data_IF_072578050532
#
_entry.id   IF_072578050532
#
_cell.length_a   1.000
_cell.length_b   1.000
_cell.length_c   1.000
_cell.angle_alpha   90.00
_cell.angle_beta   90.00
_cell.angle_gamma   90.00
#
_symmetry.space_group_name_H-M   'P 1'
#
loop_
_entity.id
_entity.type
_entity.pdbx_description
1 polymer ?
#
# COMPACT_ATOMS: atom_id res chain seq x y z
N UNK A 1 81.82 -1.08 43.30
CA UNK A 1 80.56 -0.30 43.36
C UNK A 1 80.68 0.30 42.43
N UNK A 2 81.93 0.65 41.90
CA UNK A 2 81.33 1.58 40.15
C UNK A 2 81.24 0.77 39.08
N UNK A 3 81.33 -0.48 39.17
CA UNK A 3 81.16 -1.32 38.08
C UNK A 3 79.52 -1.80 37.94
N UNK A 4 79.17 -1.99 39.38
CA UNK A 4 77.92 -1.99 40.04
C UNK A 4 77.03 -0.55 38.99
N UNK A 5 77.32 0.60 39.31
CA UNK A 5 76.64 1.50 39.11
C UNK A 5 76.29 2.25 37.23
N UNK A 6 77.90 1.86 36.82
CA UNK A 6 77.99 1.62 34.90
C UNK A 6 76.49 0.63 34.80
N UNK A 7 76.78 -0.57 35.49
CA UNK A 7 76.13 -1.61 35.18
C UNK A 7 74.47 -1.67 35.25
N UNK A 8 74.17 -0.60 36.65
CA UNK A 8 72.73 -0.01 36.93
C UNK A 8 72.39 0.74 35.80
N UNK A 9 73.28 1.45 35.75
CA UNK A 9 72.57 2.61 34.17
C UNK A 9 72.52 1.92 33.16
N UNK A 10 72.87 1.22 32.31
CA UNK A 10 73.00 0.51 31.00
C UNK A 10 71.90 -0.19 31.13
N UNK A 11 71.48 -1.05 31.99
CA UNK A 11 70.43 -1.63 32.38
C UNK A 11 68.99 -0.32 32.11
N UNK A 12 68.97 0.58 33.19
CA UNK A 12 67.85 1.42 33.24
C UNK A 12 67.33 2.16 31.65
N UNK A 13 68.51 2.19 31.30
CA UNK A 13 68.67 3.08 29.46
C UNK A 13 68.26 2.30 28.52
N UNK A 14 68.53 0.64 28.71
CA UNK A 14 67.86 -0.13 28.03
C UNK A 14 66.35 -0.47 28.44
N UNK A 15 66.33 -0.58 29.55
CA UNK A 15 64.92 -0.53 30.20
C UNK A 15 63.90 0.57 29.78
N UNK A 16 64.28 1.86 29.72
CA UNK A 16 63.94 2.72 28.92
C UNK A 16 63.05 2.52 27.55
N UNK A 17 64.57 2.17 26.54
CA UNK A 17 64.71 2.19 25.22
C UNK A 17 63.28 1.47 25.01
N UNK A 18 63.46 -0.11 25.55
CA UNK A 18 62.37 -1.24 25.06
C UNK A 18 61.09 -0.77 25.59
N UNK A 19 60.88 0.48 26.99
CA UNK A 19 59.72 0.67 27.49
C UNK A 19 59.02 1.55 26.38
N UNK A 20 59.89 2.20 25.84
CA UNK A 20 59.62 3.17 24.44
C UNK A 20 59.21 2.86 23.20
N UNK A 21 60.10 1.83 22.75
CA UNK A 21 59.53 1.06 21.99
C UNK A 21 58.27 -0.02 21.95
N UNK A 22 57.92 -0.39 23.59
CA UNK A 22 56.90 -0.98 23.83
C UNK A 22 55.97 -0.01 23.86
N UNK A 23 55.66 0.89 24.29
CA UNK A 23 54.58 2.13 23.61
C UNK A 23 54.42 2.57 22.67
N UNK A 24 55.08 2.61 21.68
CA UNK A 24 55.16 3.00 20.92
C UNK A 24 54.55 1.83 19.35
N UNK A 25 54.42 0.45 19.77
CA UNK A 25 54.07 -0.70 19.43
C UNK A 25 52.79 -0.60 19.63
N UNK A 26 52.55 -0.57 21.10
CA UNK A 26 50.59 -0.77 21.80
C UNK A 26 50.30 0.49 21.12
N UNK A 27 50.70 1.57 21.03
CA UNK A 27 50.07 2.90 20.35
C UNK A 27 49.62 2.40 18.87
N UNK A 28 50.59 2.19 17.79
CA UNK A 28 50.22 1.28 16.94
C UNK A 28 49.21 0.46 16.77
N UNK A 29 49.48 -0.55 17.67
CA UNK A 29 48.52 -1.76 18.15
C UNK A 29 47.23 -1.27 18.00
N UNK A 30 46.90 -0.20 19.23
CA UNK A 30 45.75 0.61 19.62
C UNK A 30 45.17 1.01 18.05
N UNK A 31 45.59 1.94 17.41
CA UNK A 31 45.91 2.54 16.48
C UNK A 31 44.70 1.53 15.26
N UNK A 32 45.84 0.41 14.74
CA UNK A 32 45.02 -0.56 13.86
C UNK A 32 43.98 -1.30 14.60
N UNK A 33 44.13 -1.51 15.55
CA UNK A 33 43.00 -2.35 16.71
C UNK A 33 41.88 -0.92 16.44
N UNK A 34 41.91 0.03 16.31
CA UNK A 34 40.33 1.09 16.17
C UNK A 34 40.15 0.94 14.52
N UNK A 35 40.92 1.23 13.60
CA UNK A 35 40.78 0.89 12.80
C UNK A 35 39.71 -0.06 11.99
N UNK A 36 40.11 -1.32 12.29
CA UNK A 36 39.67 -2.77 12.25
C UNK A 36 38.65 -2.32 12.88
N UNK A 37 38.12 -2.25 14.19
CA UNK A 37 36.74 -1.77 14.71
C UNK A 37 35.99 -1.46 13.93
N UNK A 38 36.66 -0.05 13.63
CA UNK A 38 35.67 0.92 12.42
C UNK A 38 35.55 0.16 11.30
N UNK A 39 36.07 -0.27 10.39
CA UNK A 39 35.75 -1.11 9.30
C UNK A 39 35.08 -1.95 9.59
N UNK A 40 35.05 -2.78 10.95
CA UNK A 40 33.97 -3.83 10.92
C UNK A 40 32.23 -3.21 11.14
N UNK A 41 32.54 -2.19 12.16
CA UNK A 41 31.54 -1.00 12.15
C UNK A 41 30.70 -0.97 11.12
N UNK A 42 31.33 -0.29 10.35
CA UNK A 42 31.26 0.26 8.87
C UNK A 42 30.53 -0.85 8.07
N UNK A 43 31.60 -2.16 8.14
CA UNK A 43 31.07 -3.43 7.41
C UNK A 43 29.38 -4.02 8.01
N UNK A 44 29.07 -3.79 9.40
CA UNK A 44 28.08 -4.45 9.87
C UNK A 44 27.24 -3.25 9.76
N UNK A 45 26.88 -2.35 9.57
CA UNK A 45 25.92 -1.30 8.93
C UNK A 45 26.14 -1.94 7.18
N UNK A 46 26.63 -1.74 7.23
CA UNK A 46 26.23 -1.83 5.36
C UNK A 46 25.31 -3.61 5.10
N UNK A 47 26.00 -4.50 5.99
CA UNK A 47 24.85 -5.58 5.75
C UNK A 47 23.65 -5.04 6.94
N UNK A 48 23.39 -4.42 7.80
CA UNK A 48 22.18 -4.39 8.17
C UNK A 48 21.40 -3.61 7.47
N UNK A 49 22.40 -2.52 6.81
CA UNK A 49 21.03 -2.44 5.90
C UNK A 49 20.78 -3.23 4.44
N UNK A 50 21.32 -3.78 3.52
CA UNK A 50 21.25 -4.93 2.95
C UNK A 50 20.01 -5.75 3.51
N UNK A 51 20.27 -6.14 4.85
CA UNK A 51 19.37 -6.98 5.33
C UNK A 51 17.83 -6.25 5.62
N UNK A 52 18.05 -5.10 5.41
CA UNK A 52 16.91 -4.26 6.00
C UNK A 52 16.36 -4.54 4.78
N UNK A 53 16.95 -3.79 3.55
CA UNK A 53 16.26 -3.64 1.98
C UNK A 53 15.34 -4.87 1.85
N UNK A 54 16.51 -5.95 2.17
CA UNK A 54 15.80 -7.43 1.90
C UNK A 54 14.50 -7.66 2.61
N UNK A 55 14.47 -7.33 3.63
CA UNK A 55 13.49 -7.69 4.88
C UNK A 55 12.30 -6.77 3.95
N UNK A 56 11.89 -5.29 3.78
CA UNK A 56 11.31 -4.68 3.10
C UNK A 56 10.87 -5.11 1.84
N UNK A 57 11.65 -5.62 1.13
CA UNK A 57 11.26 -5.84 -0.30
C UNK A 57 10.61 -7.41 0.05
N UNK A 58 11.21 -8.31 0.84
CA UNK A 58 10.14 -9.53 1.37
C UNK A 58 8.25 -9.16 1.39
N UNK A 59 8.82 -8.32 2.24
CA UNK A 59 7.38 -7.70 2.85
C UNK A 59 6.53 -6.83 1.85
N UNK A 60 6.86 -6.10 1.49
CA UNK A 60 6.36 -5.28 -0.55
C UNK A 60 5.66 -6.78 -1.19
N UNK A 61 6.85 -7.67 -1.43
CA UNK A 61 6.38 -8.99 -2.11
C UNK A 61 5.09 -9.72 -1.98
N UNK A 62 4.99 -9.72 -0.29
CA UNK A 62 4.34 -10.73 0.54
C UNK A 62 3.12 -9.98 0.37
N UNK A 63 2.99 -8.19 0.94
CA UNK A 63 1.58 -7.73 0.46
C UNK A 63 1.35 -7.66 -1.17
N UNK A 64 2.18 -7.78 -1.89
CA UNK A 64 1.65 -7.99 -3.04
C UNK A 64 0.97 -9.24 -3.66
N UNK A 65 1.45 -10.54 -3.03
CA UNK A 65 0.72 -11.66 -3.00
C UNK A 65 -0.46 -11.52 -2.48
N UNK A 66 -0.32 -11.33 -1.10
CA UNK A 66 -1.93 -11.00 -0.52
C UNK A 66 -2.80 -10.47 -1.41
N UNK A 67 -2.59 -8.99 -1.83
CA UNK A 67 -3.28 -8.07 -3.00
C UNK A 67 -3.45 -8.85 -3.85
N UNK A 68 -3.09 -9.87 -4.63
CA UNK A 68 -3.56 -10.66 -5.47
C UNK A 68 -4.09 -11.99 -5.02
N UNK A 69 -4.12 -12.55 -3.74
CA UNK A 69 -5.00 -13.34 -3.66
C UNK A 69 -6.39 -12.54 -3.18
N UNK A 70 -6.21 -11.46 -2.66
CA UNK A 70 -7.62 -10.84 -2.39
C UNK A 70 -8.71 -10.45 -3.27
N UNK A 71 -7.57 -9.97 -4.56
CA UNK A 71 -8.13 -9.58 -5.58
C UNK A 71 -8.78 -10.61 -6.28
N UNK A 72 -8.19 -11.85 -6.22
CA UNK A 72 -8.66 -13.35 -7.00
C UNK A 72 -9.45 -13.65 -6.26
N UNK A 73 -10.10 -13.92 -4.86
CA UNK A 73 -10.77 -14.10 -3.95
C UNK A 73 -12.28 -13.28 -4.61
N UNK A 74 -11.87 -11.94 -4.72
CA UNK A 74 -12.68 -11.31 -4.51
C UNK A 74 -13.62 -10.94 -6.29
N UNK A 75 -12.86 -11.59 -7.15
CA UNK A 75 -13.47 -11.79 -8.36
C UNK A 75 -14.16 -13.09 -8.73
N UNK A 76 -13.63 -14.63 -7.93
CA UNK A 76 -14.03 -15.64 -7.37
C UNK A 76 -15.65 -15.50 -7.00
N UNK A 77 -15.81 -14.22 -6.02
CA UNK A 77 -16.76 -14.15 -5.49
C UNK A 77 -17.82 -13.44 -6.21
N UNK A 78 -17.66 -12.70 -6.86
CA UNK A 78 -18.13 -12.10 -8.28
C UNK A 78 -18.71 -12.77 -9.30
N UNK A 79 -17.93 -13.55 -9.19
CA UNK A 79 -18.57 -15.02 -10.51
C UNK A 79 -19.30 -16.12 -9.81
N UNK A 80 -19.09 -16.36 -8.75
CA UNK A 80 -20.22 -17.61 -7.93
C UNK A 80 -21.10 -16.69 -7.95
N UNK A 81 -21.36 -15.28 -7.84
CA UNK A 81 -22.29 -14.73 -7.09
C UNK A 81 -23.28 -14.12 -8.67
N UNK A 82 -22.82 -14.18 -9.44
CA UNK A 82 -23.33 -13.76 -10.92
C UNK A 82 -23.57 -15.59 -11.79
N UNK A 83 -23.17 -16.76 -11.57
CA UNK A 83 -23.48 -17.55 -11.71
C UNK A 83 -24.84 -17.99 -10.80
N UNK A 84 -25.02 -17.91 -9.56
CA UNK A 84 -25.78 -17.77 -8.77
C UNK A 84 -27.11 -17.68 -9.07
N UNK A 85 -27.43 -16.14 -9.36
CA UNK A 85 -27.97 -15.22 -9.89
C UNK A 85 -28.62 -15.02 -11.53
N UNK A 86 -27.66 -16.11 -12.48
CA UNK A 86 -27.99 -16.94 -13.38
C UNK A 86 -28.55 -17.85 -13.21
N UNK A 87 -28.51 -18.62 -12.55
CA UNK A 87 -29.00 -19.85 -11.86
C UNK A 87 -30.33 -19.76 -11.08
N UNK A 88 -30.80 -18.71 -10.78
CA UNK A 88 -31.81 -18.00 -10.45
C UNK A 88 -33.34 -17.61 -11.05
N UNK A 89 -32.13 -17.07 -12.05
CA UNK A 89 -33.23 -16.45 -13.30
C UNK A 89 -33.24 -17.40 -14.33
N UNK A 90 -32.67 -18.58 -14.43
CA UNK A 90 -32.62 -19.71 -15.25
C UNK A 90 -33.85 -21.05 -14.46
N UNK A 91 -34.03 -20.77 -13.00
CA UNK A 91 -34.94 -21.75 -12.27
C UNK A 91 -36.36 -20.77 -12.33
N UNK A 92 -36.20 -19.20 -12.20
CA UNK A 92 -37.52 -19.16 -12.30
C UNK A 92 -38.37 -19.24 -14.04
N UNK A 93 -37.33 -18.87 -15.35
CA UNK A 93 -38.09 -18.96 -15.97
C UNK A 93 -38.07 -20.74 -16.10
N UNK A 94 -37.81 -21.82 -15.87
CA UNK A 94 -37.84 -22.89 -15.93
C UNK A 94 -39.55 -23.57 -15.02
N UNK A 95 -39.99 -22.36 -14.02
CA UNK A 95 -41.12 -22.73 -13.31
C UNK A 95 -42.07 -21.53 -13.77
N UNK A 96 -41.84 -20.22 -14.59
CA UNK A 96 -42.80 -19.78 -15.45
C UNK A 96 -43.36 -20.55 -16.91
N UNK A 97 -42.22 -21.46 -17.75
CA UNK A 97 -43.05 -22.19 -18.48
C UNK A 97 -43.81 -23.09 -18.56
N UNK A 98 -43.95 -24.17 -17.29
CA UNK A 98 -45.02 -25.09 -17.05
C UNK A 98 -46.51 -24.38 -16.88
N UNK A 99 -46.10 -22.86 -16.02
CA UNK A 99 -47.04 -22.63 -15.77
C UNK A 99 -48.02 -21.94 -16.91
N UNK A 100 -47.09 -21.19 -17.80
CA UNK A 100 -47.84 -20.35 -19.20
C UNK A 100 -48.00 -21.79 -19.77
N UNK A 101 -47.87 -23.13 -20.32
CA UNK A 101 -47.99 -24.08 -20.76
C UNK A 101 -49.78 -24.31 -20.45
N UNK A 102 -49.90 -24.91 -18.54
CA UNK A 102 -50.80 -24.96 -18.31
C UNK A 102 -52.04 -24.21 -18.71
N UNK A 103 -51.85 -22.52 -18.34
CA UNK A 103 -52.34 -21.66 -18.64
C UNK A 103 -52.77 -21.32 -20.29
N UNK A 104 -51.96 -22.07 -20.96
CA UNK A 104 -52.07 -21.66 -22.90
C UNK A 104 -53.28 -22.89 -22.86
N UNK A 105 -52.60 -24.34 -22.10
CA UNK A 105 -53.80 -25.69 -21.89
C UNK A 105 -55.18 -25.19 -21.48
N UNK A 106 -55.33 -24.40 -20.49
CA UNK A 106 -56.59 -24.06 -20.32
C UNK A 106 -57.32 -23.16 -20.89
N UNK A 107 -56.67 -22.37 -21.25
CA UNK A 107 -57.52 -21.15 -22.12
C UNK A 107 -57.74 -21.87 -23.34
N UNK A 108 -57.16 -22.89 -24.03
CA UNK A 108 -57.42 -23.74 -25.30
C UNK A 108 -58.42 -24.29 -24.98
N UNK A 109 -58.53 -25.12 -23.89
CA UNK A 109 -59.85 -26.05 -23.47
C UNK A 109 -61.24 -25.00 -23.39
N UNK A 110 -61.12 -23.71 -22.47
CA UNK A 110 -62.05 -22.72 -22.70
C UNK A 110 -62.84 -22.46 -23.96
N UNK A 111 -61.77 -21.97 -24.57
CA UNK A 111 -62.23 -21.57 -26.06
C UNK A 111 -62.85 -22.80 -26.66
N UNK A 112 -62.03 -24.18 -26.52
CA UNK A 112 -62.97 -25.01 -27.42
C UNK A 112 -64.01 -25.37 -26.92
N UNK A 113 -64.14 -25.21 -25.75
CA UNK A 113 -65.79 -25.07 -24.60
C UNK A 113 -66.37 -24.68 -25.33
N UNK A 114 -66.24 -23.22 -25.17
CA UNK A 114 -67.19 -21.99 -25.84
C UNK A 114 -67.90 -22.14 -27.22
N UNK A 115 -66.96 -22.61 -28.27
CA UNK A 115 -67.05 -22.98 -29.56
C UNK A 115 -68.04 -24.28 -30.03
N UNK A 116 -67.57 -25.58 -29.12
CA UNK A 116 -68.42 -27.11 -29.15
C UNK A 116 -69.62 -26.42 -28.72
N UNK A 117 -70.15 -25.98 -27.57
CA UNK A 117 -71.45 -25.89 -26.88
C UNK A 117 -72.34 -24.87 -27.63
N UNK A 118 -72.47 -24.17 -28.12
CA UNK A 118 -73.26 -23.25 -28.64
C UNK A 118 -73.32 -24.06 -30.38
N UNK A 119 -72.07 -24.52 -31.18
CA UNK A 119 -72.16 -25.50 -32.57
C UNK A 119 -73.54 -26.69 -32.45
N UNK A 120 -73.01 -27.98 -31.25
CA UNK A 120 -73.44 -28.82 -30.50
C UNK A 120 -75.05 -28.43 -30.47
N UNK A 121 -75.32 -26.88 -30.19
CA UNK A 121 -76.80 -26.92 -29.60
C UNK A 121 -77.29 -26.69 -31.15
N UNK A 122 -76.51 -26.12 -31.96
CA UNK A 122 -76.92 -25.42 -33.20
C UNK A 122 -77.84 -26.27 -33.96
N UNK A 123 -76.62 -27.56 -34.30
CA UNK A 123 -76.66 -28.75 -35.41
C UNK A 123 -77.89 -29.47 -34.49
N UNK A 124 -78.22 -29.36 -33.20
CA UNK A 124 -79.59 -30.41 -32.40
C UNK A 124 -80.44 -29.44 -32.88
N UNK A 125 -80.49 -28.35 -33.00
CA UNK A 125 -81.79 -27.42 -33.33
C UNK A 125 -81.93 -27.06 -35.19
N UNK A 126 -81.24 -27.52 -35.85
CA UNK A 126 -81.31 -27.69 -36.96
C UNK A 126 -81.92 -28.76 -37.38
N UNK A 127 -81.32 -30.30 -36.86
CA UNK A 127 -82.07 -31.60 -36.85
C UNK A 127 -83.24 -31.46 -36.85
N UNK A 128 -83.31 -30.77 -35.60
CA UNK A 128 -85.03 -30.87 -35.15
C UNK A 128 -85.68 -29.85 -35.93
N UNK A 129 -85.38 -28.95 -36.53
CA UNK A 129 -86.18 -28.56 -37.67
C UNK A 129 -86.37 -28.99 -38.83
N UNK A 130 -85.54 -29.80 -39.73
CA UNK A 130 -85.37 -30.89 -40.73
C UNK A 130 -86.33 -31.64 -40.51
N UNK A 131 -86.07 -32.47 -39.42
CA UNK A 131 -87.40 -33.25 -38.79
C UNK A 131 -88.61 -32.78 -38.88
N UNK A 132 -89.29 -31.82 -38.82
CA UNK A 132 -90.02 -31.37 -38.50
C UNK A 132 -90.63 -30.94 -39.62
N UNK A 133 -89.83 -30.11 -40.86
CA UNK A 133 -89.88 -29.97 -42.00
C UNK A 133 -90.18 -31.03 -43.06
N UNK A 134 -89.83 -32.16 -43.11
CA UNK A 134 -89.87 -33.45 -43.57
C UNK A 134 -91.19 -34.35 -42.90
N UNK A 135 -91.77 -34.06 -41.65
CA UNK A 135 -92.95 -35.31 -41.14
C UNK A 135 -93.75 -33.86 -41.76
N UNK A 136 -93.92 -32.69 -41.90
CA UNK A 136 -94.72 -31.66 -42.24
C UNK A 136 -95.24 -31.83 -44.04
N UNK A 137 -94.21 -32.34 -44.33
CA UNK A 137 -94.00 -32.27 -46.09
C UNK A 137 -94.65 -33.54 -46.40
N UNK A 138 -94.48 -34.36 -45.58
CA UNK A 138 -94.74 -35.93 -45.25
C UNK A 138 -96.39 -36.13 -45.17
N UNK A 139 -96.95 -35.29 -44.37
CA UNK A 139 -98.37 -35.19 -43.58
C UNK A 139 -99.27 -34.23 -44.99
N UNK A 140 -98.43 -33.67 -45.64
CA UNK A 140 -98.91 -32.90 -47.08
C UNK A 140 -99.20 -33.36 -47.61
N UNK A 141 -98.24 -34.47 -48.38
CA UNK A 141 -98.31 -35.10 -49.45
C UNK A 141 -99.24 -36.46 -49.16
N UNK A 142 -99.43 -36.80 -47.93
CA UNK A 142 -100.50 -37.62 -47.50
C UNK A 142 -101.76 -37.40 -47.99
N UNK A 143 -101.94 -36.14 -47.44
CA UNK A 143 -103.66 -35.13 -47.75
C UNK A 143 -103.69 -35.01 -48.97
N UNK A 144 -102.88 -34.17 -49.63
CA UNK A 144 -103.49 -34.31 -50.72
C UNK A 144 -102.98 -36.10 -51.97
N UNK A 145 -102.50 -36.52 -51.82
CA UNK A 145 -102.99 -37.82 -52.44
C UNK A 145 -104.60 -38.43 -51.92
N UNK A 146 -104.55 -38.77 -50.40
CA UNK A 146 -105.87 -38.73 -49.93
C UNK A 146 -107.18 -37.98 -50.53
N UNK A 147 -106.54 -36.52 -50.29
CA UNK A 147 -107.70 -35.86 -51.39
C UNK A 147 -107.99 -35.74 -52.74
N UNK A 148 -107.03 -36.22 -53.72
CA UNK A 148 -107.22 -37.01 -54.69
C UNK A 148 -107.73 -38.30 -55.48
N UNK A 149 -107.15 -39.15 -54.55
CA UNK A 149 -108.12 -40.22 -54.33
C UNK A 149 -109.42 -40.36 -53.78
N UNK A 150 -109.71 -39.22 -52.92
CA UNK A 150 -111.52 -39.20 -52.62
C UNK A 150 -111.82 -38.52 -53.66
N UNK A 151 -111.63 -37.55 -54.45
CA UNK A 151 -111.97 -37.16 -55.60
C UNK A 151 -112.58 -37.84 -56.83
N UNK A 152 -111.42 -38.85 -57.13
CA UNK A 152 -111.59 -39.81 -57.90
C UNK A 152 -112.71 -40.80 -57.96
N UNK A 153 -113.00 -41.00 -56.87
CA UNK A 153 -113.83 -41.91 -55.98
C UNK A 153 -115.21 -41.37 -56.49
N UNK A 154 -115.19 -40.11 -56.15
CA UNK A 154 -116.88 -39.12 -55.83
C UNK A 154 -117.37 -39.07 -57.10
N UNK A 155 -116.53 -39.12 -58.25
CA UNK A 155 -117.13 -38.97 -59.29
C UNK A 155 -117.69 -39.94 -59.94
N UNK A 156 -118.61 -41.19 -59.39
CA UNK A 156 -119.28 -42.46 -59.55
C UNK A 156 -120.28 -42.19 -59.19
N UNK A 157 -120.46 -41.35 -58.46
CA UNK A 157 -122.14 -40.84 -57.04
C UNK A 157 -122.89 -39.67 -57.50
N UNK A 158 -123.90 -40.00 -58.06
CA UNK A 158 -125.34 -38.96 -57.94
C UNK A 158 -125.25 -37.61 -57.30
N UNK A 159 -124.99 -36.48 -58.19
CA UNK A 159 -124.81 -35.40 -58.11
C UNK A 159 -125.35 -35.05 -56.66
N UNK A 160 -126.50 -35.42 -55.91
CA UNK A 160 -126.75 -34.72 -55.27
C UNK A 160 -125.76 -35.23 -53.39
N UNK A 161 -125.65 -36.43 -53.59
CA UNK A 161 -124.74 -36.77 -52.36
C UNK A 161 -123.31 -36.54 -52.86
N UNK A 162 -122.86 -36.38 -53.61
CA UNK A 162 -121.44 -35.96 -53.96
C UNK A 162 -121.16 -34.26 -53.42
N UNK A 163 -122.24 -33.53 -53.61
CA UNK A 163 -122.02 -32.02 -53.08
C UNK A 163 -122.16 -31.93 -51.62
N UNK A 164 -123.03 -32.75 -50.97
CA UNK A 164 -123.28 -33.24 -49.36
C UNK A 164 -121.66 -33.24 -48.57
N UNK A 165 -121.09 -34.63 -49.48
CA UNK A 165 -119.60 -34.99 -48.98
C UNK A 165 -118.04 -34.09 -49.06
N UNK A 166 -117.89 -33.53 -50.25
CA UNK A 166 -117.12 -32.54 -50.69
C UNK A 166 -117.01 -31.88 -49.77
N UNK A 167 -117.91 -30.83 -49.32
CA UNK A 167 -117.76 -29.67 -48.88
C UNK A 167 -117.28 -29.73 -47.79
N UNK A 168 -118.02 -30.59 -46.49
CA UNK A 168 -117.11 -30.49 -45.40
C UNK A 168 -115.65 -30.93 -45.16
N UNK A 169 -115.30 -32.26 -45.86
CA UNK A 169 -113.79 -32.67 -45.99
C UNK A 169 -112.55 -31.67 -47.08
N UNK A 170 -113.37 -30.62 -48.00
CA UNK A 170 -112.44 -29.70 -48.63
C UNK A 170 -112.06 -28.89 -47.75
N UNK A 171 -113.46 -28.01 -46.65
CA UNK A 171 -113.26 -27.30 -45.36
C UNK A 171 -112.44 -27.57 -44.15
N UNK A 172 -112.43 -28.41 -44.16
CA UNK A 172 -111.39 -29.43 -43.02
C UNK A 172 -110.12 -29.64 -43.64
N UNK A 173 -109.81 -29.47 -44.56
CA UNK A 173 -108.35 -29.62 -45.27
C UNK A 173 -107.86 -28.50 -45.50
N UNK A 174 -108.41 -27.62 -46.04
CA UNK A 174 -108.30 -25.96 -45.68
C UNK A 174 -107.41 -25.22 -44.18
N UNK A 175 -109.02 -25.77 -43.63
CA UNK A 175 -108.59 -25.33 -42.22
C UNK A 175 -107.13 -25.96 -41.48
N UNK A 176 -106.61 -27.34 -41.62
CA UNK A 176 -105.89 -28.31 -41.45
C UNK A 176 -104.47 -27.61 -41.67
N UNK A 177 -104.62 -27.07 -43.41
CA UNK A 177 -103.35 -26.55 -44.12
C UNK A 177 -102.85 -25.40 -43.16
N UNK A 178 -103.88 -24.44 -43.21
CA UNK A 178 -103.61 -23.30 -42.88
C UNK A 178 -103.09 -22.98 -41.22
N UNK A 179 -103.43 -23.67 -40.10
CA UNK A 179 -102.99 -24.18 -38.80
C UNK A 179 -101.49 -24.77 -39.34
N UNK A 180 -101.25 -25.32 -39.80
CA UNK A 180 -99.74 -26.55 -40.57
C UNK A 180 -99.00 -25.25 -40.45
N UNK A 181 -99.63 -24.66 -41.63
CA UNK A 181 -98.68 -23.18 -42.18
C UNK A 181 -97.99 -22.03 -41.05
N UNK A 182 -98.90 -21.73 -40.14
CA UNK A 182 -98.69 -20.47 -39.12
C UNK A 182 -98.10 -21.27 -38.07
N UNK A 183 -98.35 -22.79 -37.74
CA UNK A 183 -97.51 -23.22 -36.41
C UNK A 183 -95.57 -23.63 -37.21
N UNK A 184 -95.75 -23.45 -38.35
CA UNK A 184 -94.26 -23.82 -39.10
C UNK A 184 -93.87 -21.84 -39.15
N UNK A 185 -94.28 -21.12 -39.37
CA UNK A 185 -93.95 -19.84 -39.27
C UNK A 185 -93.51 -18.82 -37.95
N UNK A 186 -94.41 -19.63 -36.60
CA UNK A 186 -94.24 -19.16 -35.13
C UNK A 186 -93.12 -19.76 -34.73
N UNK A 187 -92.78 -21.32 -35.58
CA UNK A 187 -91.39 -22.33 -34.78
C UNK A 187 -90.15 -21.10 -35.64
N UNK A 188 -90.01 -21.14 -37.09
CA UNK A 188 -89.32 -20.60 -37.40
C UNK A 188 -88.73 -18.83 -36.80
N UNK A 189 -89.46 -18.63 -36.44
CA UNK A 189 -89.42 -16.96 -36.06
C UNK A 189 -88.52 -17.22 -34.75
N UNK A 190 -89.19 -17.98 -33.78
CA UNK A 190 -88.75 -18.58 -32.17
C UNK A 190 -86.97 -18.85 -32.91
N UNK A 191 -87.02 -19.99 -33.52
CA UNK A 191 -85.67 -20.16 -33.85
C UNK A 191 -84.57 -19.25 -34.48
N UNK A 192 -84.65 -18.36 -35.27
CA UNK A 192 -83.89 -17.35 -35.56
C UNK A 192 -83.68 -16.41 -34.68
N UNK A 193 -84.52 -16.33 -33.53
CA UNK A 193 -83.94 -15.29 -32.53
C UNK A 193 -83.22 -15.39 -31.24
N UNK A 194 -83.79 -17.27 -31.11
CA UNK A 194 -82.89 -18.00 -30.32
C UNK A 194 -81.36 -17.68 -31.04
N UNK A 195 -80.82 -17.74 -32.44
CA UNK A 195 -79.99 -17.85 -32.80
C UNK A 195 -79.32 -17.26 -32.74
N UNK A 196 -79.85 -15.51 -32.88
CA UNK A 196 -79.06 -15.02 -32.49
C UNK A 196 -78.90 -14.22 -31.32
N UNK A 197 -79.69 -14.45 -30.56
CA UNK A 197 -79.19 -14.31 -28.96
C UNK A 197 -77.93 -15.00 -28.63
N UNK A 198 -78.02 -16.59 -29.03
CA UNK A 198 -76.82 -17.34 -29.04
C UNK A 198 -75.53 -16.68 -29.53
N UNK A 199 -75.77 -16.30 -30.80
CA UNK A 199 -74.54 -15.61 -31.22
C UNK A 199 -73.64 -14.40 -30.82
N UNK A 200 -74.87 -13.38 -30.16
CA UNK A 200 -74.48 -12.01 -29.60
C UNK A 200 -73.45 -12.53 -28.41
N UNK A 201 -74.35 -13.86 -27.33
CA UNK A 201 -73.90 -14.19 -26.12
C UNK A 201 -72.29 -14.74 -26.29
N UNK A 202 -72.22 -15.52 -27.65
CA UNK A 202 -71.00 -16.61 -27.62
C UNK A 202 -69.75 -15.08 -28.07
N UNK A 203 -69.95 -13.58 -28.67
CA UNK A 203 -69.25 -12.57 -28.72
C UNK A 203 -68.49 -11.98 -28.17
N UNK A 204 -69.70 -11.92 -26.97
CA UNK A 204 -69.44 -11.19 -25.77
C UNK A 204 -68.21 -11.77 -24.80
N UNK A 205 -68.58 -13.19 -24.67
CA UNK A 205 -67.83 -14.21 -24.27
C UNK A 205 -66.36 -14.14 -24.56
N UNK A 206 -66.33 -14.11 -25.71
CA UNK A 206 -64.69 -14.37 -26.67
C UNK A 206 -64.31 -12.97 -26.54
N UNK A 207 -64.72 -11.74 -26.76
CA UNK A 207 -64.55 -10.33 -25.98
C UNK A 207 -63.84 -10.23 -24.70
N UNK A 208 -64.37 -10.67 -23.45
CA UNK A 208 -64.34 -10.69 -22.24
C UNK A 208 -62.89 -11.66 -21.91
N UNK A 209 -62.63 -12.95 -22.54
CA UNK A 209 -61.60 -14.16 -22.75
C UNK A 209 -60.56 -12.89 -22.95
N UNK A 210 -60.74 -12.30 -24.48
CA UNK A 210 -59.74 -11.77 -24.70
C UNK A 210 -58.64 -10.90 -24.02
N UNK A 211 -59.98 -9.86 -23.83
CA UNK A 211 -59.52 -9.03 -22.58
C UNK A 211 -58.23 -9.14 -21.69
N UNK A 212 -58.81 -10.48 -20.67
CA UNK A 212 -58.40 -10.87 -19.89
C UNK A 212 -56.79 -11.39 -20.07
N UNK A 213 -56.82 -12.23 -20.84
CA UNK A 213 -55.51 -12.73 -21.74
C UNK A 213 -54.60 -11.52 -21.94
N UNK A 214 -54.98 -10.27 -22.39
CA UNK A 214 -54.14 -8.97 -22.19
C UNK A 214 -54.07 -8.46 -21.22
N UNK A 215 -54.70 -8.38 -20.36
CA UNK A 215 -54.08 -8.11 -18.97
C UNK A 215 -53.05 -9.16 -18.18
N UNK A 216 -53.65 -10.27 -18.32
CA UNK A 216 -52.71 -11.35 -17.60
C UNK A 216 -51.13 -11.24 -18.25
N UNK A 217 -51.25 -11.45 -19.70
CA UNK A 217 -49.68 -11.09 -20.36
C UNK A 217 -49.16 -9.77 -20.05
N UNK A 218 -49.64 -8.39 -20.15
CA UNK A 218 -49.06 -7.37 -19.67
C UNK A 218 -48.80 -6.95 -18.42
N UNK A 219 -49.33 -7.83 -17.15
CA UNK A 219 -49.09 -7.91 -16.10
C UNK A 219 -47.48 -8.86 -15.84
N UNK A 220 -47.34 -9.94 -16.39
CA UNK A 220 -46.35 -10.73 -16.67
C UNK A 220 -45.23 -10.28 -17.22
N UNK A 221 -44.98 -9.04 -18.47
CA UNK A 221 -44.51 -8.57 -18.77
C UNK A 221 -43.95 -7.06 -17.87
N UNK A 222 -44.88 -6.76 -17.24
CA UNK A 222 -44.42 -5.64 -16.32
C UNK A 222 -43.63 -6.25 -15.18
N UNK A 223 -43.73 -7.47 -14.34
CA UNK A 223 -42.92 -8.28 -13.64
C UNK A 223 -41.88 -8.68 -14.08
N UNK A 224 -41.62 -9.04 -15.22
CA UNK A 224 -40.23 -9.83 -16.01
C UNK A 224 -39.08 -8.02 -15.82
N UNK A 225 -39.92 -6.63 -16.49
CA UNK A 225 -39.22 -5.65 -16.28
C UNK A 225 -38.69 -5.21 -15.12
N UNK A 226 -39.18 -5.79 -14.42
CA UNK A 226 -39.26 -4.79 -13.02
C UNK A 226 -37.97 -6.04 -12.29
N UNK A 227 -38.40 -6.81 -12.64
CA UNK A 227 -37.24 -7.88 -11.91
C UNK A 227 -35.94 -7.80 -12.54
N UNK A 228 -35.86 -7.72 -13.74
CA UNK A 228 -34.79 -7.10 -14.58
C UNK A 228 -33.66 -5.64 -14.33
N UNK A 229 -34.73 -5.09 -14.44
CA UNK A 229 -34.53 -3.78 -13.34
C UNK A 229 -33.39 -3.80 -12.14
N UNK A 230 -34.15 -4.56 -11.38
CA UNK A 230 -33.67 -5.08 -9.98
C UNK A 230 -32.27 -5.35 -10.03
N UNK A 231 -32.35 -6.49 -11.33
CA UNK A 231 -30.82 -7.55 -11.53
C UNK A 231 -29.86 -6.29 -11.49
N UNK A 232 -30.17 -5.34 -12.60
CA UNK A 232 -29.00 -4.08 -13.37
C UNK A 232 -28.70 -3.30 -12.20
N UNK A 233 -29.53 -2.84 -10.88
CA UNK A 233 -29.40 -2.11 -10.20
C UNK A 233 -27.99 -2.89 -9.05
N UNK A 234 -28.42 -3.86 -8.90
CA UNK A 234 -27.67 -4.78 -7.67
C UNK A 234 -26.06 -5.03 -8.56
N UNK A 235 -25.96 -5.22 -9.93
CA UNK A 235 -24.74 -5.66 -10.64
C UNK A 235 -24.13 -4.24 -10.23
N UNK A 236 -24.83 -2.80 -10.62
CA UNK A 236 -23.96 -2.01 -10.58
C UNK A 236 -23.50 -1.69 -9.49
N UNK A 237 -24.27 -1.68 -8.31
CA UNK A 237 -23.98 -1.05 -6.85
C UNK A 237 -22.83 -2.63 -6.44
N UNK A 238 -22.94 -3.71 -6.77
CA UNK A 238 -21.47 -4.78 -6.69
C UNK A 238 -20.59 -4.16 -7.59
N UNK A 239 -20.33 -3.85 -8.42
CA UNK A 239 -19.22 -3.04 -9.46
C UNK A 239 -18.97 -1.81 -8.84
N UNK A 240 -19.56 -0.86 -8.05
CA UNK A 240 -18.96 0.29 -7.06
C UNK A 240 -18.39 -0.29 -6.14
N UNK A 241 -18.77 -1.23 -5.68
CA UNK A 241 -17.80 -1.65 -4.44
C UNK A 241 -16.98 -2.50 -4.62
N UNK A 242 -16.29 -2.70 -5.41
CA UNK A 242 -15.32 -3.39 -6.64
C UNK A 242 -14.47 -2.18 -6.44
N UNK A 243 -14.76 -0.89 -7.45
CA UNK A 243 -14.11 -0.03 -7.71
C UNK A 243 -13.37 0.63 -6.39
N UNK A 244 -14.22 1.13 -5.27
CA UNK A 244 -13.93 1.47 -3.66
C UNK A 244 -12.87 1.07 -3.33
N UNK A 245 -12.92 -0.69 -3.24
CA UNK A 245 -12.17 -1.91 -2.45
C UNK A 245 -10.92 -1.40 -3.31
N UNK A 246 -10.47 -1.74 -4.52
CA UNK A 246 -9.37 -1.47 -5.28
C UNK A 246 -8.63 0.18 -5.01
N UNK A 247 -9.59 1.12 -5.18
CA UNK A 247 -9.03 2.44 -5.05
C UNK A 247 -8.88 2.73 -2.98
N UNK A 248 -8.93 2.28 -2.62
CA UNK A 248 -8.70 1.83 -1.25
C UNK A 248 -7.04 1.25 -1.24
N UNK A 249 -7.01 0.14 -1.60
CA UNK A 249 -6.06 -0.86 -1.52
C UNK A 249 -4.81 -0.07 -2.82
N UNK A 250 -4.85 0.40 -3.20
CA UNK A 250 -4.12 1.80 -4.64
C UNK A 250 -3.77 2.27 -3.18
N UNK A 251 -4.54 3.00 -2.27
CA UNK A 251 -3.96 3.52 -1.68
C UNK A 251 -2.91 3.76 -0.33
N UNK A 252 -3.48 2.34 -0.20
CA UNK A 252 -2.40 1.86 1.14
C UNK A 252 -1.56 1.41 0.32
N UNK A 253 -0.87 0.61 -0.78
CA UNK A 253 0.10 0.55 -1.55
C UNK A 253 1.02 1.57 -1.37
N UNK A 254 0.13 2.44 -2.07
CA UNK A 254 1.07 4.18 -2.43
C UNK A 254 1.81 4.64 -0.81
N UNK A 255 1.02 4.93 -0.06
CA UNK A 255 1.10 5.14 1.47
C UNK A 255 2.64 4.33 2.02
N UNK A 256 2.41 2.78 1.56
CA UNK A 256 3.65 1.90 2.25
C UNK A 256 4.95 2.28 1.46
N UNK A 257 4.93 2.61 -0.43
CA UNK A 257 6.27 3.25 -0.95
C UNK A 257 6.51 4.49 -0.37
N UNK A 258 5.57 4.88 -0.20
CA UNK A 258 6.00 6.75 0.60
C UNK A 258 7.21 6.18 2.09
N UNK A 259 6.42 5.42 2.72
CA UNK A 259 6.95 5.03 4.09
C UNK A 259 8.37 4.44 3.32
N UNK A 260 8.36 3.36 2.80
CA UNK A 260 9.78 2.93 2.26
C UNK A 260 10.68 3.45 1.60
N UNK A 261 10.21 5.38 1.43
CA UNK A 261 11.41 5.72 0.61
C UNK A 261 11.47 7.00 1.81
N UNK A 262 10.73 7.58 2.73
CA UNK A 262 11.26 8.07 4.28
C UNK A 262 12.19 7.24 4.37
N UNK A 263 11.99 5.93 5.17
CA UNK A 263 13.20 5.37 5.66
C UNK A 263 14.62 5.35 5.34
N UNK A 264 14.52 4.71 3.49
CA UNK A 264 15.56 4.67 2.92
C UNK A 264 16.44 6.24 3.15
N UNK A 265 15.76 7.52 2.99
CA UNK A 265 16.09 9.16 2.67
C UNK A 265 17.06 9.29 4.32
N UNK A 266 15.97 8.76 5.74
CA UNK A 266 16.65 8.84 6.52
C UNK A 266 17.96 7.99 6.86
N UNK A 267 18.32 6.67 6.54
CA UNK A 267 19.18 6.50 6.60
C UNK A 267 20.54 6.77 5.46
N UNK A 268 19.75 7.20 4.30
CA UNK A 268 21.38 7.77 4.01
C UNK A 268 21.84 9.27 4.44
N UNK A 269 20.85 9.74 5.16
CA UNK A 269 21.23 11.05 5.94
C UNK A 269 22.38 10.77 7.46
N UNK A 270 21.91 9.16 8.00
CA UNK A 270 22.94 8.71 8.94
C UNK A 270 23.86 8.39 8.34
N UNK A 271 23.88 7.52 7.17
CA UNK A 271 25.23 7.51 6.33
C UNK A 271 26.30 8.73 5.82
N UNK A 272 25.74 9.72 5.61
CA UNK A 272 26.22 10.72 5.43
C UNK A 272 27.27 11.54 6.53
N UNK A 273 26.02 11.59 7.86
CA UNK A 273 26.66 11.99 8.84
C UNK A 273 27.57 11.60 9.53
N UNK A 274 27.69 10.11 9.70
CA UNK A 274 28.85 9.26 10.44
C UNK A 274 30.13 9.61 9.26
N UNK A 275 29.89 9.12 7.87
CA UNK A 275 30.69 9.43 7.30
C UNK A 275 31.57 10.90 7.66
N UNK A 276 30.85 11.86 7.77
CA UNK A 276 31.38 13.24 8.34
C UNK A 276 31.93 13.54 8.98
N UNK A 277 31.69 12.72 10.66
CA UNK A 277 32.22 12.35 11.38
C UNK A 277 33.68 11.77 11.32
N UNK A 278 33.68 10.43 10.69
CA UNK A 278 35.00 9.99 10.29
C UNK A 278 35.98 10.85 10.17
N UNK A 279 35.41 11.81 8.91
CA UNK A 279 36.59 12.62 8.61
C UNK A 279 37.31 14.04 9.87
N UNK A 280 35.85 14.53 10.25
CA UNK A 280 36.33 15.13 11.22
C UNK A 280 37.54 14.65 12.69
N UNK A 281 37.29 13.38 12.69
CA UNK A 281 37.63 12.67 13.87
C UNK A 281 39.76 12.59 13.75
N UNK A 282 40.40 12.40 12.87
CA UNK A 282 41.80 12.40 12.16
C UNK A 282 41.92 14.30 12.61
N UNK A 283 41.07 14.99 12.40
CA UNK A 283 41.69 16.34 12.08
C UNK A 283 41.94 17.09 13.68
N UNK A 284 40.66 16.60 14.69
CA UNK A 284 40.74 16.79 15.84
C UNK A 284 41.74 16.58 17.07
N UNK A 285 42.32 15.04 16.58
CA UNK A 285 43.31 14.40 16.89
C UNK A 285 44.72 14.84 16.82
N UNK A 286 45.01 15.67 15.56
CA UNK A 286 46.28 16.12 15.35
C UNK A 286 46.38 17.42 16.19
N UNK A 287 45.07 18.16 16.57
CA UNK A 287 45.57 19.60 17.38
C UNK A 287 45.76 18.95 18.22
N UNK A 288 45.24 18.05 18.87
CA UNK A 288 45.73 17.75 20.56
C UNK A 288 47.01 17.72 20.44
N UNK A 289 47.62 16.52 20.01
CA UNK A 289 48.99 16.35 20.03
C UNK A 289 49.83 17.48 20.01
N UNK A 290 49.49 18.24 19.14
CA UNK A 290 51.02 19.42 19.02
C UNK A 290 50.37 20.51 19.51
N UNK A 291 49.14 20.76 20.79
CA UNK A 291 49.35 21.54 21.67
C UNK A 291 49.99 21.04 22.43
N UNK A 292 49.69 19.82 23.49
CA UNK A 292 50.52 19.19 24.39
C UNK A 292 51.86 19.22 24.23
N UNK A 293 52.54 18.83 22.90
CA UNK A 293 54.25 18.86 22.58
C UNK A 293 54.50 20.11 23.13
N UNK A 294 53.71 21.34 22.28
CA UNK A 294 54.73 22.78 22.56
C UNK A 294 54.82 23.29 23.93
N UNK A 295 53.51 22.68 25.01
CA UNK A 295 53.19 22.98 26.43
C UNK A 295 54.43 22.16 27.36
N UNK A 296 54.83 21.29 26.70
CA UNK A 296 56.10 20.33 27.89
C UNK A 296 57.20 20.55 27.62
N UNK A 297 57.82 21.39 26.50
CA UNK A 297 58.97 21.71 26.25
C UNK A 297 59.38 22.76 26.96
N UNK A 298 58.24 23.89 26.82
CA UNK A 298 58.55 25.28 27.50
C UNK A 298 59.41 25.17 29.23
N UNK A 299 59.31 24.40 29.78
CA UNK A 299 59.87 24.58 31.09
C UNK A 299 61.28 24.30 31.10
N UNK A 300 61.73 22.55 30.21
CA UNK A 300 62.96 22.27 30.28
C UNK A 300 63.72 23.37 29.63
N UNK A 301 63.52 23.84 28.26
CA UNK A 301 63.86 25.24 27.53
C UNK A 301 64.21 25.88 28.52
N UNK A 302 63.17 26.50 29.56
CA UNK A 302 64.09 27.44 30.37
C UNK A 302 65.13 27.30 31.53
N UNK A 303 64.91 26.08 31.81
CA UNK A 303 65.63 25.69 32.77
C UNK A 303 67.12 25.50 32.33
N UNK A 304 67.58 24.47 30.84
CA UNK A 304 68.20 24.56 29.87
C UNK A 304 68.99 25.99 29.93
N UNK A 305 68.00 26.65 29.69
CA UNK A 305 69.04 28.34 29.39
C UNK A 305 69.74 28.52 30.79
N UNK A 306 69.13 28.58 31.56
CA UNK A 306 69.74 28.53 32.88
C UNK A 306 70.71 28.37 33.42
N UNK A 307 70.74 26.56 33.30
CA UNK A 307 71.66 26.20 33.71
C UNK A 307 73.36 26.47 33.29
N UNK A 308 73.04 26.35 31.42
CA UNK A 308 73.91 26.69 30.33
C UNK A 308 74.85 27.90 30.71
N UNK A 309 74.14 28.94 31.16
CA UNK A 309 74.62 30.37 31.66
C UNK A 309 75.32 30.61 32.89
N UNK A 310 75.20 29.59 33.74
CA UNK A 310 75.45 29.58 34.96
C UNK A 310 76.53 28.89 34.70
N UNK A 311 77.41 27.26 34.28
CA UNK A 311 78.22 26.60 34.09
C UNK A 311 78.75 27.42 33.29
N UNK A 312 78.83 28.04 32.35
CA UNK A 312 79.46 28.65 31.16
C UNK A 312 80.45 30.01 32.31
N UNK A 313 79.97 30.85 33.19
CA UNK A 313 80.18 31.75 33.93
C UNK A 313 81.12 30.85 34.48
N UNK A 314 80.97 29.64 35.36
CA UNK A 314 81.91 28.51 36.57
C UNK A 314 83.17 28.29 35.88
N UNK A 315 82.86 27.90 34.62
CA UNK A 315 84.24 27.06 33.76
C UNK A 315 85.15 28.02 33.14
N UNK A 316 84.84 29.14 32.68
CA UNK A 316 85.33 30.27 32.68
C UNK A 316 86.21 31.22 33.92
N UNK A 317 85.43 30.99 35.44
CA UNK A 317 86.23 31.92 36.54
C UNK A 317 87.46 30.35 36.37
N UNK A 318 87.29 29.29 36.76
CA UNK A 318 87.77 28.36 36.72
C UNK A 318 89.29 27.93 35.93
N UNK A 319 89.01 27.88 34.72
CA UNK A 319 89.70 28.13 33.45
C UNK A 319 90.70 29.27 33.77
N UNK A 320 90.67 30.56 33.90
CA UNK A 320 90.95 32.05 34.30
C UNK A 320 92.46 31.33 35.48
N UNK A 321 91.54 30.99 36.31
CA UNK A 321 92.14 31.22 37.11
C UNK A 321 93.97 29.58 37.46
N UNK A 322 93.03 28.57 36.60
CA UNK A 322 94.16 27.65 36.37
C UNK A 322 95.06 28.07 35.30
N UNK A 323 95.12 28.38 34.66
CA UNK A 323 95.77 29.29 33.54
C UNK A 323 96.63 30.23 34.44
N UNK A 324 96.37 30.83 34.97
CA UNK A 324 97.11 32.03 35.96
C UNK A 324 97.95 30.82 37.11
N UNK A 325 97.76 30.02 37.79
CA UNK A 325 98.87 29.06 38.03
C UNK A 325 99.22 28.37 37.61
N UNK A 326 99.04 28.12 36.39
CA UNK A 326 99.94 27.03 35.49
C UNK A 326 100.95 28.35 34.84
N UNK A 327 100.83 29.12 34.50
CA UNK A 327 101.38 30.64 33.94
C UNK A 327 102.60 30.53 35.06
N UNK A 328 102.46 30.47 36.44
CA UNK A 328 103.04 31.29 37.45
C UNK A 328 103.98 29.85 37.52
N UNK A 329 103.61 28.70 37.71
CA UNK A 329 104.48 27.76 38.21
C UNK A 329 105.57 27.06 36.62
N UNK A 330 105.09 27.49 35.63
CA UNK A 330 106.10 27.33 34.17
C UNK A 330 107.34 28.55 34.18
N UNK A 331 106.86 29.82 34.45
CA UNK A 331 107.80 31.10 34.70
C UNK A 331 108.84 30.82 35.88
N UNK A 332 108.51 30.17 36.65
CA UNK A 332 109.47 29.58 37.58
C UNK A 332 110.63 28.36 37.05
N UNK A 333 109.91 27.74 36.13
CA UNK A 333 110.35 26.43 35.71
C UNK A 333 111.33 26.65 34.30
N UNK A 334 111.15 27.64 33.72
CA UNK A 334 111.55 27.66 32.25
C UNK A 334 112.74 28.98 32.08
N UNK A 335 112.63 29.55 33.40
CA UNK A 335 113.54 31.17 33.30
C UNK A 335 114.77 30.48 33.00
N UNK A 336 115.51 29.34 32.95
CA UNK A 336 116.77 29.14 32.01
C UNK A 336 116.33 28.63 30.41
N UNK A 337 114.64 28.85 29.73
CA UNK A 337 115.35 29.58 28.35
C UNK A 337 116.19 30.64 28.87
N UNK A 338 117.30 30.84 28.28
CA UNK A 338 117.22 31.26 26.52
C UNK A 338 115.95 32.27 26.56
N UNK A 339 115.36 33.09 26.86
CA UNK A 339 114.10 34.27 26.56
C UNK A 339 113.29 33.63 25.76
N UNK A 340 113.43 32.76 24.38
CA UNK A 340 112.56 32.87 22.99
C UNK A 340 111.31 32.28 23.32
N UNK A 341 111.17 31.13 23.51
CA UNK A 341 110.37 30.75 23.95
C UNK A 341 109.39 30.74 25.45
N UNK A 342 109.87 31.57 26.37
CA UNK A 342 109.26 32.48 27.15
C UNK A 342 108.31 33.32 26.46
N UNK A 343 108.50 34.32 25.78
CA UNK A 343 107.95 35.77 25.23
C UNK A 343 106.72 35.06 24.21
N UNK A 344 107.05 33.97 23.27
CA UNK A 344 106.09 33.43 22.64
C UNK A 344 104.72 32.67 23.04
N UNK A 345 105.39 32.44 24.22
CA UNK A 345 103.96 32.01 24.86
C UNK A 345 102.91 32.60 25.90
N UNK A 346 103.75 33.81 26.29
CA UNK A 346 103.09 34.68 27.18
C UNK A 346 102.33 35.79 26.17
N UNK A 347 102.52 36.21 24.53
CA UNK A 347 102.07 36.67 23.45
C UNK A 347 101.13 35.88 23.26
N UNK A 348 100.69 34.65 22.80
CA UNK A 348 100.19 33.82 22.87
C UNK A 348 99.07 33.48 23.62
N UNK A 349 99.50 33.68 24.91
CA UNK A 349 98.45 33.79 26.49
C UNK A 349 97.25 35.00 25.99
N UNK A 350 98.09 36.60 25.79
CA UNK A 350 97.12 37.80 25.67
C UNK A 350 96.32 37.50 24.82
N UNK A 351 96.50 37.46 23.72
CA UNK A 351 95.71 37.43 22.49
C UNK A 351 94.47 36.00 22.80
N UNK A 352 94.83 35.29 23.51
CA UNK A 352 93.85 34.16 24.13
C UNK A 352 92.58 34.73 24.95
N UNK A 353 93.24 35.38 25.86
CA UNK A 353 92.52 35.61 27.05
C UNK A 353 91.27 37.09 26.79
N UNK A 354 92.04 37.90 25.33
CA UNK A 354 91.55 39.19 24.71
C UNK A 354 89.81 38.40 24.09
N UNK A 355 90.19 37.23 23.06
CA UNK A 355 89.36 37.10 22.27
C UNK A 355 88.19 36.55 23.11
N UNK A 356 88.61 35.72 24.54
CA UNK A 356 87.76 34.98 25.66
C UNK A 356 86.61 36.19 26.05
N UNK A 357 86.64 37.27 25.99
CA UNK A 357 86.08 38.19 26.69
C UNK A 357 85.07 38.84 25.60
N UNK A 358 85.57 39.13 25.14
CA UNK A 358 84.85 39.63 23.55
C UNK A 358 83.58 38.41 23.37
N UNK A 359 83.91 37.13 23.27
CA UNK A 359 82.67 36.65 22.39
C UNK A 359 81.72 36.00 23.79
N UNK A 360 82.14 36.55 25.18
CA UNK A 360 81.35 36.66 26.60
C UNK A 360 80.34 37.30 26.56
N UNK A 361 80.71 38.69 25.66
CA UNK A 361 79.92 39.64 26.04
C UNK A 361 78.49 39.89 25.03
N UNK A 362 79.24 39.60 23.38
CA UNK A 362 78.02 39.33 22.51
C UNK A 362 77.12 38.21 23.17
N UNK A 363 77.46 36.92 23.07
CA UNK A 363 76.29 36.16 24.02
C UNK A 363 75.84 36.43 25.27
N UNK A 364 75.63 37.14 25.83
CA UNK A 364 75.14 37.56 27.17
C UNK A 364 73.78 38.51 26.42
N UNK A 365 74.19 39.09 25.41
CA UNK A 365 72.90 40.49 24.38
C UNK A 365 72.58 39.52 23.86
N UNK A 366 72.47 38.35 22.74
CA UNK A 366 71.72 38.20 22.35
C UNK A 366 70.61 37.12 23.08
N UNK A 367 71.33 36.83 24.40
CA UNK A 367 70.36 36.01 25.23
C UNK A 367 68.85 36.52 26.10
N UNK A 368 69.51 37.71 25.93
CA UNK A 368 68.61 38.78 26.72
C UNK A 368 67.36 39.22 26.10
N UNK A 369 67.75 39.18 24.47
CA UNK A 369 66.83 39.76 23.34
C UNK A 369 65.57 38.26 23.03
N UNK A 370 66.20 37.09 23.02
CA UNK A 370 65.57 35.80 23.19
C UNK A 370 64.24 35.37 24.02
N UNK A 371 64.86 36.18 24.93
CA UNK A 371 63.74 35.82 26.48
C UNK A 371 63.29 36.95 26.44
N UNK A 372 62.63 37.87 26.49
CA UNK A 372 62.12 38.99 25.93
C UNK A 372 60.61 38.10 25.30
N UNK A 373 61.52 37.77 23.87
CA UNK A 373 60.10 37.23 23.11
C UNK A 373 59.39 36.02 23.18
N UNK A 374 59.95 35.21 24.01
CA UNK A 374 59.29 33.71 24.63
C UNK A 374 58.00 34.46 26.00
N UNK A 375 58.54 35.51 26.30
CA UNK A 375 57.39 35.74 27.40
C UNK A 375 56.18 35.99 26.57
N UNK A 376 56.09 36.86 25.30
CA UNK A 376 55.16 37.75 24.52
C UNK A 376 54.04 36.52 24.10
N UNK A 377 54.92 35.52 23.76
CA UNK A 377 54.43 34.93 23.21
C UNK A 377 53.31 33.62 23.75
N UNK A 378 54.11 33.26 25.21
CA UNK A 378 53.40 32.48 25.81
C UNK A 378 52.07 33.67 26.40
N UNK A 379 52.17 34.48 26.85
CA UNK A 379 51.05 35.16 27.66
C UNK A 379 49.50 35.34 26.15
N UNK A 380 49.49 35.30 24.93
CA UNK A 380 48.87 35.31 23.66
C UNK A 380 48.54 33.91 23.85
N UNK A 381 49.00 32.77 23.97
CA UNK A 381 48.60 31.00 24.02
C UNK A 381 47.25 30.82 25.04
N UNK A 382 47.89 31.36 26.52
CA UNK A 382 46.94 31.42 27.56
C UNK A 382 45.76 32.14 27.25
N UNK A 383 45.55 32.59 27.08
CA UNK A 383 44.31 33.78 26.74
C UNK A 383 43.35 32.79 25.48
N UNK A 384 44.35 32.28 24.79
CA UNK A 384 43.66 31.53 23.40
C UNK A 384 42.32 30.17 24.41
N UNK A 385 43.32 29.60 25.21
CA UNK A 385 43.14 28.09 25.93
C UNK A 385 41.90 28.57 26.69
N UNK A 386 41.86 29.36 27.33
CA UNK A 386 40.57 30.14 28.58
C UNK A 386 39.62 30.20 27.62
N UNK A 387 39.41 30.90 26.16
CA UNK A 387 38.34 31.00 25.33
C UNK A 387 37.39 29.42 25.05
N UNK A 388 38.34 28.28 24.84
CA UNK A 388 38.36 27.29 24.49
C UNK A 388 37.65 26.33 25.48
N UNK A 389 37.90 26.71 26.96
CA UNK A 389 36.94 25.84 27.78
C UNK A 389 35.94 26.69 28.83
N UNK A 390 35.75 27.97 28.23
CA UNK A 390 34.22 28.44 28.42
C UNK A 390 32.86 27.91 27.51
N UNK A 391 33.59 27.90 26.23
CA UNK A 391 32.50 26.89 25.39
C UNK A 391 32.59 25.38 25.02
N UNK A 392 32.90 24.49 26.11
CA UNK A 392 33.42 22.97 26.07
C UNK A 392 32.38 22.96 27.20
N UNK A 393 32.63 23.88 28.37
CA UNK A 393 31.68 23.60 29.93
C UNK A 393 30.06 24.15 29.37
N UNK A 394 29.75 24.85 28.43
CA UNK A 394 28.25 25.32 27.98
C UNK A 394 27.70 24.53 27.26
N UNK A 395 28.18 23.29 26.46
CA UNK A 395 27.53 22.20 25.58
C UNK A 395 27.52 21.47 26.90
N UNK A 396 28.07 21.05 27.69
CA UNK A 396 27.94 19.92 28.45
C UNK A 396 26.82 20.23 29.31
N UNK A 397 27.01 21.36 29.66
CA UNK A 397 25.08 21.48 30.57
C UNK A 397 23.79 20.97 29.77
N UNK A 398 24.02 21.64 28.53
CA UNK A 398 22.47 21.20 27.52
C UNK A 398 22.43 19.59 27.25
N UNK A 399 23.35 18.74 27.19
CA UNK A 399 23.10 17.11 27.44
C UNK A 399 22.76 16.65 28.61
N UNK A 400 22.66 17.18 29.42
CA UNK A 400 22.40 16.34 30.88
C UNK A 400 21.32 16.85 31.32
N UNK A 401 20.12 18.02 30.80
CA UNK A 401 19.35 17.90 30.52
C UNK A 401 18.58 17.32 29.63
N UNK A 402 18.64 16.96 28.30
CA UNK A 402 18.36 15.85 27.62
C UNK A 402 18.23 14.67 28.10
N UNK A 403 19.17 13.87 29.02
CA UNK A 403 19.32 12.16 29.44
C UNK A 403 18.45 12.75 30.68
N UNK A 404 18.27 13.37 31.34
CA UNK A 404 17.24 13.64 32.47
C UNK A 404 15.65 13.49 32.00
N UNK A 405 15.22 14.50 30.86
CA UNK A 405 13.40 13.78 30.18
C UNK A 405 13.58 12.95 29.87
N UNK A 406 14.25 12.33 29.08
CA UNK A 406 14.05 10.38 28.47
C UNK A 406 14.16 9.42 29.88
N UNK A 407 14.75 10.17 30.67
CA UNK A 407 14.17 8.95 32.10
C UNK A 407 13.08 9.29 33.02
N UNK A 408 12.48 10.10 33.11
CA UNK A 408 11.54 10.15 33.38
C UNK A 408 10.01 9.48 32.46
N UNK A 409 9.98 9.90 31.14
CA UNK A 409 9.25 9.07 30.54
C UNK A 409 9.11 7.41 30.51
N UNK A 410 10.01 6.76 30.75
CA UNK A 410 10.93 5.40 30.31
C UNK A 410 10.05 5.18 31.95
N UNK A 411 10.48 5.73 32.89
CA UNK A 411 9.85 5.31 34.43
C UNK A 411 8.43 4.99 34.48
N UNK A 412 7.18 6.53 34.02
CA UNK A 412 6.36 6.43 33.77
C UNK A 412 5.47 5.36 33.04
N UNK A 413 6.47 4.59 31.81
CA UNK A 413 5.35 4.09 30.88
C UNK A 413 5.97 2.42 31.37
N UNK A 414 7.33 2.98 32.02
CA UNK A 414 7.37 1.03 32.41
C UNK A 414 6.65 1.34 33.84
N UNK A 415 5.71 0.87 33.67
CA UNK A 415 5.02 0.09 34.43
C UNK A 415 4.78 -0.28 36.02
N UNK A 416 3.40 -0.04 36.61
CA UNK A 416 1.91 -0.13 35.44
C UNK A 416 1.91 -1.73 34.69
N UNK A 417 2.76 -2.53 34.11
CA UNK A 417 2.33 -3.94 34.12
C UNK A 417 3.26 -4.71 35.08
#
# INVERSE_FOLDING_TARGET
MLLLLLLLLLLLLLLLLLLLLLLLLLLLLLLLLLLLLLLLLILLLLLLLLLLVLLLLLLLLLLLLLLLLLLLLLLLLLLLLLLLLLLLLLLLLLLLLPLLLILIIIIIIIIIIIIIIPLLLLLLLLLLLLLLLLLLLLLLLLLLLLLLLLLSLLILLPLPLLLLLLLPLLLLLLLLLLLLLLLLLLLLLILLLLLLLLLLLLLLLLLLLLLQLLLLLLLLLLLLLLLLLLLLLLLLLLLLLLLLLLLLLLLLLLLLLLLLLLLLLLLLLLLLLLLLLLLLLPLLLRLQLLLLLLLRLLPLLLLLLQLLLLLLLLLLLLLLLLLLLLLLLLLLLLLPLQLILLLLLLLLLLLLLLLLLLLLLLLLLLLLLLLLLLLLLLLLLLLLLLLLVCYCSSSCCYVYCYCCYCCCFITLHNNTI
#
